data_IF_892829785457
#
_entry.id   IF_892829785457
#
_cell.length_a   1.000
_cell.length_b   1.000
_cell.length_c   1.000
_cell.angle_alpha   90.00
_cell.angle_beta   90.00
_cell.angle_gamma   90.00
#
_symmetry.space_group_name_H-M   'P 1'
#
loop_
_entity.id
_entity.type
_entity.pdbx_description
1 polymer ?
#
# COMPACT_ATOMS: atom_id res chain seq x y z
N UNK A 1 8.45 20.44 19.40
CA UNK A 1 8.89 20.06 17.91
C UNK A 1 7.98 19.45 16.70
N UNK A 2 8.01 20.58 16.71
CA UNK A 2 7.06 20.02 15.09
C UNK A 2 6.99 18.80 14.09
N UNK A 3 6.45 18.03 14.56
CA UNK A 3 7.14 16.55 13.49
C UNK A 3 6.68 16.91 11.68
N UNK A 4 7.84 16.92 11.39
CA UNK A 4 8.06 17.51 10.24
C UNK A 4 7.15 16.39 9.31
N UNK A 5 6.18 17.07 8.42
CA UNK A 5 5.35 16.18 7.57
C UNK A 5 5.95 15.65 6.44
N UNK A 6 5.82 14.62 6.91
CA UNK A 6 6.07 13.04 5.63
C UNK A 6 5.82 14.09 3.92
N UNK A 7 6.28 14.04 2.83
CA UNK A 7 5.97 14.07 2.13
C UNK A 7 4.91 12.99 1.59
N UNK A 8 4.05 13.03 0.57
CA UNK A 8 3.31 12.23 -0.06
C UNK A 8 4.26 10.69 -0.67
N UNK A 9 5.34 11.67 -1.54
CA UNK A 9 6.34 10.41 -2.06
C UNK A 9 6.83 9.45 -0.95
N UNK A 10 7.16 10.03 0.35
CA UNK A 10 7.89 9.16 1.11
C UNK A 10 7.15 8.32 1.85
N UNK A 11 6.01 8.41 1.78
CA UNK A 11 4.77 7.55 2.74
C UNK A 11 4.24 6.64 1.60
N UNK A 12 3.69 7.18 0.17
CA UNK A 12 3.71 5.98 -0.52
C UNK A 12 5.09 4.78 -0.48
N UNK A 13 6.41 5.18 -0.76
CA UNK A 13 7.40 4.28 -0.41
C UNK A 13 7.79 3.70 0.71
N UNK A 14 7.10 4.01 1.65
CA UNK A 14 6.89 3.49 3.43
C UNK A 14 5.91 2.34 2.87
N UNK A 15 4.81 2.44 2.44
CA UNK A 15 3.67 1.81 2.40
C UNK A 15 4.66 0.64 1.58
N UNK A 16 4.84 0.99 0.13
CA UNK A 16 5.44 0.46 -0.60
C UNK A 16 6.52 -1.12 -0.42
N UNK A 17 7.50 -0.72 0.67
CA UNK A 17 8.67 -1.27 1.49
C UNK A 17 8.12 -2.23 2.35
N UNK A 18 6.64 -1.65 3.28
CA UNK A 18 6.13 -2.77 3.64
C UNK A 18 5.81 -3.39 3.57
N UNK A 19 5.14 -3.64 1.96
CA UNK A 19 4.37 -5.00 1.30
C UNK A 19 5.22 -6.16 1.52
N UNK A 20 4.69 -7.55 1.64
CA UNK A 20 5.23 -8.70 1.73
C UNK A 20 5.28 -9.36 0.35
N UNK A 21 6.63 -9.90 -0.54
CA UNK A 21 6.42 -10.44 -2.10
C UNK A 21 5.80 -11.30 -2.27
N UNK A 22 5.73 -12.38 -0.93
CA UNK A 22 5.29 -13.55 -0.94
C UNK A 22 3.50 -13.30 -0.34
N UNK A 23 3.56 -13.41 0.59
CA UNK A 23 2.23 -13.50 1.40
C UNK A 23 1.60 -11.82 1.16
N UNK A 24 0.00 -11.95 1.26
CA UNK A 24 -0.44 -10.65 1.39
C UNK A 24 -0.44 -10.41 2.56
N UNK A 25 -0.63 -8.72 2.73
CA UNK A 25 -1.41 -8.05 4.28
C UNK A 25 -2.12 -7.13 3.93
N UNK A 26 -2.68 -7.11 5.34
CA UNK A 26 -3.70 -6.17 5.48
C UNK A 26 -3.76 -4.80 5.23
N UNK A 27 -4.75 -4.11 5.69
CA UNK A 27 -4.52 -2.35 5.85
C UNK A 27 -3.76 -2.16 7.13
N UNK A 28 -4.20 -2.74 7.76
CA UNK A 28 -3.77 -2.84 9.67
C UNK A 28 -2.17 -3.47 9.35
N UNK A 29 -1.85 -4.37 8.96
CA UNK A 29 -0.49 -5.07 9.36
C UNK A 29 0.66 -4.11 8.09
N UNK A 30 0.17 -3.33 7.23
CA UNK A 30 0.91 -2.26 6.65
C UNK A 30 1.21 -1.31 7.35
N UNK A 31 0.15 -0.18 7.85
CA UNK A 31 -0.14 1.10 7.88
C UNK A 31 0.74 0.58 9.92
N UNK A 32 1.15 -0.38 10.32
CA UNK A 32 1.75 -0.82 11.29
C UNK A 32 3.06 -0.98 10.64
N UNK A 33 3.17 -1.72 10.19
CA UNK A 33 4.97 -1.65 9.82
C UNK A 33 5.27 -0.02 9.09
N UNK A 34 4.60 0.12 8.11
CA UNK A 34 4.86 1.80 7.77
C UNK A 34 4.96 3.32 8.53
N UNK A 35 4.54 2.43 9.71
CA UNK A 35 4.31 3.69 11.16
C UNK A 35 3.30 5.10 10.48
N UNK A 36 2.36 4.56 9.44
CA UNK A 36 1.70 5.55 8.57
C UNK A 36 0.23 5.36 9.28
N UNK A 37 -0.37 6.05 9.35
CA UNK A 37 -1.82 5.72 9.94
C UNK A 37 -2.50 5.25 8.79
N UNK A 38 -3.98 4.65 9.61
CA UNK A 38 -4.39 3.40 9.06
C UNK A 38 -5.05 4.06 7.71
N UNK A 39 -6.00 5.33 7.87
CA UNK A 39 -6.84 6.00 7.40
C UNK A 39 -6.14 6.58 5.83
N UNK A 40 -4.79 6.58 6.33
CA UNK A 40 -3.54 7.27 5.29
C UNK A 40 -3.43 6.12 4.56
N UNK A 41 -3.13 5.26 5.21
CA UNK A 41 -2.09 3.69 4.17
C UNK A 41 -3.57 3.30 3.49
N UNK A 42 -4.81 3.42 3.90
CA UNK A 42 -5.98 3.13 3.29
C UNK A 42 -6.19 3.77 2.06
N UNK A 43 -6.45 5.26 2.49
CA UNK A 43 -6.10 6.17 1.31
C UNK A 43 -5.20 5.89 -0.21
N UNK A 44 -3.64 5.27 0.05
CA UNK A 44 -2.91 5.65 -0.67
C UNK A 44 -2.59 3.97 -0.97
N UNK A 45 -3.12 2.90 -0.47
CA UNK A 45 -3.44 1.50 -0.77
C UNK A 45 -5.08 1.72 -2.32
N UNK A 46 -5.65 2.74 -2.16
CA UNK A 46 -6.67 3.10 -3.05
C UNK A 46 -6.58 3.65 -3.96
N UNK A 47 -5.47 4.90 -3.34
CA UNK A 47 -4.80 5.67 -4.61
C UNK A 47 -4.21 4.63 -6.11
N UNK A 48 -3.25 4.18 -4.78
CA UNK A 48 -2.46 2.70 -5.56
C UNK A 48 -3.82 2.16 -6.83
N UNK A 49 -4.68 1.63 -6.04
CA UNK A 49 -5.99 0.68 -6.07
C UNK A 49 -6.10 1.97 -7.77
N UNK A 50 -6.49 2.80 -7.50
CA UNK A 50 -7.77 3.91 -8.44
C UNK A 50 -6.52 3.73 -9.98
N UNK A 51 -5.37 4.77 -9.30
CA UNK A 51 -4.50 4.86 -10.54
C UNK A 51 -4.30 3.54 -11.04
N UNK A 52 -3.90 2.23 -10.78
CA UNK A 52 -4.12 0.67 -11.08
C UNK A 52 -5.42 0.47 -11.82
N UNK A 53 -6.52 1.17 -12.11
CA UNK A 53 -8.04 1.08 -12.97
C UNK A 53 -7.68 1.53 -14.09
N UNK A 54 -6.94 2.78 -14.50
CA UNK A 54 -6.55 3.79 -15.48
C UNK A 54 -5.47 3.22 -16.26
N UNK A 55 -4.14 2.51 -15.98
CA UNK A 55 -3.36 2.36 -16.03
C UNK A 55 -2.39 0.96 -15.74
N UNK A 56 -3.24 -0.10 -16.29
CA UNK A 56 -3.12 -1.44 -16.17
C UNK A 56 -1.49 -1.66 -16.11
N UNK A 57 -0.90 -1.07 -16.94
CA UNK A 57 0.39 -1.47 -17.10
C UNK A 57 1.49 -0.97 -16.69
N UNK A 58 1.47 0.21 -15.99
CA UNK A 58 2.75 0.85 -15.13
C UNK A 58 3.51 0.60 -13.99
N UNK A 59 2.02 -0.18 -13.44
CA UNK A 59 2.33 -0.77 -11.71
C UNK A 59 2.27 -2.26 -11.64
N UNK A 60 2.97 -3.31 -13.00
CA UNK A 60 3.76 -4.69 -12.49
C UNK A 60 3.73 -5.24 -11.29
N UNK A 61 3.80 -4.50 -10.59
CA UNK A 61 4.42 -5.40 -9.62
C UNK A 61 3.83 -5.40 -7.93
N UNK A 62 2.53 -4.92 -8.26
CA UNK A 62 0.84 -5.09 -7.16
C UNK A 62 0.47 -6.05 -7.41
N UNK A 63 0.07 -6.99 -5.95
CA UNK A 63 -1.28 -7.81 -6.63
C UNK A 63 -2.57 -7.93 -5.71
N UNK A 64 -3.60 -8.16 -5.89
CA UNK A 64 -4.82 -7.99 -5.17
C UNK A 64 -5.39 -8.97 -4.73
N UNK A 65 -5.40 -9.17 -3.10
CA UNK A 65 -6.60 -10.64 -2.94
C UNK A 65 -7.76 -10.25 -2.46
N UNK A 66 -8.71 -10.55 -2.52
CA UNK A 66 -9.94 -10.34 -1.70
C UNK A 66 -10.11 -11.92 -0.66
N UNK A 67 -10.25 -11.22 0.58
CA UNK A 67 -9.97 -12.41 1.76
C UNK A 67 -11.59 -11.67 2.46
N UNK A 68 -12.36 -12.56 1.99
CA UNK A 68 -13.83 -12.37 2.42
C UNK A 68 -13.96 -11.24 2.24
N UNK A 69 -14.46 -10.52 3.73
CA UNK A 69 -14.79 -8.93 3.48
C UNK A 69 -13.46 -7.79 3.41
N UNK A 70 -12.56 -8.78 3.48
CA UNK A 70 -11.03 -7.51 3.50
C UNK A 70 -10.29 -7.84 2.51
N UNK A 71 -9.83 -6.35 2.07
CA UNK A 71 -9.02 -6.67 0.95
C UNK A 71 -7.41 -6.70 1.56
N UNK A 72 -6.46 -7.83 0.63
CA UNK A 72 -5.07 -7.86 0.84
C UNK A 72 -4.19 -6.99 0.00
N UNK A 73 -3.10 -7.28 0.14
CA UNK A 73 -2.11 -5.91 -0.66
C UNK A 73 -0.87 -7.22 -0.35
N UNK A 74 -0.35 -7.34 -1.80
CA UNK A 74 1.04 -7.92 -1.70
C UNK A 74 1.58 -7.49 -3.77
N UNK A 75 3.46 -7.06 -3.30
CA UNK A 75 3.88 -7.08 -3.89
C UNK A 75 4.36 -8.20 -4.93
N UNK A 76 4.08 -7.96 -6.31
CA UNK A 76 4.13 -9.39 -7.71
C UNK A 76 6.05 -9.39 -7.20
N UNK A 77 6.48 -10.33 -7.37
CA UNK A 77 7.97 -11.15 -7.94
C UNK A 77 8.26 -10.15 -9.20
N UNK A 78 8.79 -9.81 -9.56
CA UNK A 78 9.22 -9.45 -10.74
C UNK A 78 10.18 -11.07 -11.33
#
# INVERSE_FOLDING_TARGET
MSKSRRSRREIVQAIYDALPVQTFATVEEISKKSEVDWKTCQAYLEDLDFELGIQGAKFSWLEKVTLGANKGYRRKRR
#
